data_IF_930854806865
#
_entry.id   IF_930854806865
#
_cell.length_a   1.000
_cell.length_b   1.000
_cell.length_c   1.000
_cell.angle_alpha   90.00
_cell.angle_beta   90.00
_cell.angle_gamma   90.00
#
_symmetry.space_group_name_H-M   'P 1'
#
loop_
_entity.id
_entity.type
_entity.pdbx_description
1 polymer ?
#
# COMPACT_ATOMS: atom_id res chain seq x y z
N UNK A 1 -28.58 2.76 25.40
CA UNK A 1 -27.29 2.30 25.54
C UNK A 1 -26.46 1.94 24.23
N UNK A 2 -25.82 3.42 24.20
CA UNK A 2 -24.95 3.16 23.05
C UNK A 2 -23.72 1.96 23.03
N UNK A 3 -23.79 0.88 22.25
CA UNK A 3 -22.21 -0.03 22.07
C UNK A 3 -21.69 0.98 21.35
N UNK A 4 -20.69 1.41 21.78
CA UNK A 4 -19.31 1.79 21.16
C UNK A 4 -18.73 0.45 20.79
N UNK A 5 -18.72 0.19 19.77
CA UNK A 5 -17.97 -0.83 19.06
C UNK A 5 -16.57 -0.60 19.23
N UNK A 6 -15.99 -1.42 19.66
CA UNK A 6 -14.25 -1.03 20.12
C UNK A 6 -13.89 -1.08 19.04
N UNK A 7 -13.14 0.00 18.42
CA UNK A 7 -12.34 0.07 17.25
C UNK A 7 -11.70 -1.40 16.64
N UNK A 8 -11.89 -1.75 15.42
CA UNK A 8 -10.94 -2.70 15.05
C UNK A 8 -9.24 -2.23 14.25
N UNK A 9 -8.70 -2.83 15.40
CA UNK A 9 -7.03 -2.48 15.27
C UNK A 9 -6.04 -3.24 14.42
N UNK A 10 -5.80 -2.67 13.29
CA UNK A 10 -5.24 -3.88 12.93
C UNK A 10 -3.65 -4.49 13.51
N UNK A 11 -3.21 -5.36 13.77
CA UNK A 11 -1.35 -5.74 14.10
C UNK A 11 -0.32 -4.77 12.78
N UNK A 12 0.32 -4.24 13.13
CA UNK A 12 1.30 -3.78 12.17
C UNK A 12 2.62 -4.32 12.27
N UNK A 13 2.97 -4.75 11.12
CA UNK A 13 4.12 -5.54 10.23
C UNK A 13 5.56 -4.64 10.94
N UNK A 14 6.43 -5.25 11.24
CA UNK A 14 7.31 -4.09 11.62
C UNK A 14 8.49 -4.62 10.83
N UNK A 15 8.47 -5.40 9.73
CA UNK A 15 9.21 -5.76 8.87
C UNK A 15 9.56 -4.98 7.68
N UNK A 16 10.70 -4.76 7.20
CA UNK A 16 10.88 -3.41 5.81
C UNK A 16 10.02 -3.58 4.80
N UNK A 17 9.89 -2.94 3.88
CA UNK A 17 9.53 -2.85 2.56
C UNK A 17 10.66 -3.38 1.85
N UNK A 18 10.14 -4.30 1.17
CA UNK A 18 11.47 -4.68 -0.16
C UNK A 18 11.17 -3.92 -1.28
N UNK A 19 12.44 -3.31 -1.53
CA UNK A 19 12.64 -2.79 -3.00
C UNK A 19 12.87 -3.94 -3.95
N UNK A 20 12.31 -4.18 -4.64
CA UNK A 20 12.66 -5.25 -5.91
C UNK A 20 13.24 -4.96 -6.92
N UNK A 21 12.74 -3.50 -7.13
CA UNK A 21 12.87 -2.83 -8.66
C UNK A 21 12.13 -1.42 -8.39
N UNK A 22 13.16 -0.43 -8.94
CA UNK A 22 12.84 0.81 -8.78
C UNK A 22 13.71 1.68 -10.40
N UNK A 23 12.69 2.21 -11.14
CA UNK A 23 12.85 3.16 -11.64
C UNK A 23 12.34 4.77 -11.81
N UNK A 24 12.43 5.23 -13.12
CA UNK A 24 12.03 7.06 -13.11
C UNK A 24 10.30 6.91 -12.91
N UNK A 25 9.00 5.81 -13.09
CA UNK A 25 7.79 5.51 -13.05
C UNK A 25 7.11 4.80 -12.34
N UNK A 26 8.06 3.90 -11.44
CA UNK A 26 7.37 2.88 -10.62
C UNK A 26 8.37 2.34 -9.49
N UNK A 27 7.57 1.88 -8.77
CA UNK A 27 8.36 0.65 -7.97
C UNK A 27 7.95 -0.78 -7.99
N UNK A 28 8.45 -1.92 -7.91
CA UNK A 28 8.08 -3.27 -7.56
C UNK A 28 8.44 -3.31 -6.51
N UNK A 29 7.90 -3.79 -5.16
CA UNK A 29 8.18 -3.68 -3.88
C UNK A 29 7.38 -5.00 -3.43
N UNK A 30 7.92 -5.75 -2.69
CA UNK A 30 7.62 -7.05 -1.84
C UNK A 30 6.97 -6.24 -0.44
N UNK A 31 5.45 -6.40 -0.41
CA UNK A 31 4.88 -6.04 0.92
C UNK A 31 4.93 -6.98 2.14
N UNK A 32 5.43 -6.52 3.26
CA UNK A 32 4.77 -8.02 4.36
C UNK A 32 3.53 -8.52 4.54
N UNK A 33 3.45 -9.16 4.95
CA UNK A 33 2.16 -9.37 5.62
C UNK A 33 2.30 -8.81 7.14
N UNK A 34 0.46 -8.37 7.24
CA UNK A 34 0.29 -7.84 8.49
C UNK A 34 0.76 -6.09 8.48
N UNK A 35 1.09 -5.51 7.25
CA UNK A 35 0.87 -4.58 6.39
C UNK A 35 -0.25 -3.91 5.77
N UNK A 36 -1.16 -3.13 6.22
CA UNK A 36 -2.04 -2.34 5.05
C UNK A 36 -1.68 -2.36 3.78
N UNK A 37 -2.30 -2.18 2.79
CA UNK A 37 -1.51 -1.70 1.43
C UNK A 37 -2.04 0.15 1.48
N UNK A 38 -3.24 0.41 1.99
CA UNK A 38 -3.79 1.59 2.42
C UNK A 38 -3.53 2.28 3.40
N UNK A 39 -3.78 3.17 3.79
CA UNK A 39 -4.64 3.69 5.20
C UNK A 39 -5.75 3.38 5.75
N UNK A 40 -5.52 2.64 7.01
CA UNK A 40 -7.57 2.40 7.26
C UNK A 40 -8.07 3.93 8.01
N UNK A 41 -9.50 3.57 7.89
CA UNK A 41 -9.92 4.67 8.40
C UNK A 41 -9.73 5.10 9.89
N UNK A 42 -9.61 4.27 10.80
CA UNK A 42 -9.15 4.35 12.24
C UNK A 42 -7.83 5.44 11.69
N UNK A 43 -7.37 6.39 13.04
CA UNK A 43 -5.94 7.16 12.85
C UNK A 43 -5.08 5.92 13.10
N UNK A 44 -5.10 5.31 14.50
CA UNK A 44 -4.54 4.42 14.88
C UNK A 44 -3.50 3.03 13.30
N UNK A 45 -4.18 2.55 12.60
CA UNK A 45 -4.41 1.94 11.06
C UNK A 45 -3.57 2.71 10.06
N UNK A 46 -3.58 4.15 10.07
CA UNK A 46 -3.14 4.87 8.92
C UNK A 46 -1.36 4.26 8.41
N UNK A 47 -1.12 3.78 9.49
CA UNK A 47 0.54 3.14 8.40
C UNK A 47 0.27 1.92 8.14
N UNK A 48 0.70 2.13 6.57
CA UNK A 48 0.60 1.17 5.42
C UNK A 48 2.23 1.19 4.43
N UNK A 49 1.41 0.56 3.63
CA UNK A 49 2.42 0.18 2.69
C UNK A 49 3.18 1.78 2.21
N UNK A 50 2.25 2.62 1.53
CA UNK A 50 1.91 3.66 0.71
C UNK A 50 2.28 4.77 1.49
N UNK A 51 1.51 5.00 2.91
CA UNK A 51 2.24 5.59 3.55
C UNK A 51 3.45 5.54 4.08
N UNK A 52 4.67 4.43 4.14
CA UNK A 52 5.93 3.97 4.23
C UNK A 52 6.84 5.00 3.46
N UNK A 53 6.35 4.09 1.81
CA UNK A 53 6.75 4.34 0.33
C UNK A 53 6.59 5.85 0.49
N UNK A 54 5.72 6.94 1.19
CA UNK A 54 5.28 7.74 0.69
C UNK A 54 6.54 8.83 1.56
N UNK A 55 7.46 8.40 2.38
CA UNK A 55 8.20 9.07 3.32
C UNK A 55 9.55 9.30 2.17
N UNK A 56 9.92 8.51 1.15
CA UNK A 56 11.09 8.75 1.04
C UNK A 56 10.49 8.96 -1.11
N UNK A 57 9.32 8.54 -1.40
CA UNK A 57 8.81 8.37 -2.63
C UNK A 57 7.57 9.58 -2.90
N UNK A 58 7.55 10.51 -2.50
CA UNK A 58 5.99 11.36 -2.08
C UNK A 58 4.74 11.17 -3.43
N UNK A 59 5.53 11.32 -4.43
CA UNK A 59 4.72 11.13 -5.90
C UNK A 59 3.77 9.13 -5.95
N UNK A 60 4.39 8.53 -4.64
CA UNK A 60 4.19 7.01 -4.91
C UNK A 60 2.77 7.06 -4.44
N UNK A 61 2.07 5.78 -5.63
CA UNK A 61 0.45 6.24 -5.64
C UNK A 61 -0.14 4.84 -5.53
N UNK A 62 -1.36 4.39 -5.22
CA UNK A 62 -2.01 2.64 -5.26
C UNK A 62 -2.56 2.34 -6.38
N UNK A 63 -2.75 0.81 -7.27
CA UNK A 63 -3.08 1.01 -8.07
C UNK A 63 -4.11 -0.55 -8.30
N UNK A 64 -3.46 -1.26 -7.47
CA UNK A 64 -4.15 -2.73 -6.74
C UNK A 64 -3.37 -2.63 -5.10
N UNK A 65 -4.38 -3.60 -4.87
CA UNK A 65 -4.05 -4.04 -3.18
C UNK A 65 -3.69 -5.22 -2.94
N UNK A 66 -3.15 -5.81 -1.72
CA UNK A 66 -3.29 -6.95 -1.58
C UNK A 66 -3.94 -6.75 0.22
N UNK A 67 -4.03 -7.73 0.56
CA UNK A 67 -5.05 -7.78 1.61
C UNK A 67 -4.00 -7.76 3.09
N UNK A 68 -4.57 -7.68 4.10
CA UNK A 68 -3.56 -7.48 5.40
C UNK A 68 -3.03 -8.40 5.56
N UNK A 69 -3.13 -10.09 5.74
CA UNK A 69 -2.71 -11.16 6.02
C UNK A 69 -2.06 -11.39 4.64
N UNK A 70 -1.98 -11.10 3.72
CA UNK A 70 -1.50 -11.13 2.45
C UNK A 70 0.67 -10.81 2.06
N UNK A 71 1.41 -11.59 2.31
CA UNK A 71 2.77 -10.70 1.46
C UNK A 71 2.80 -11.20 -0.02
N UNK A 72 3.71 -10.27 -0.65
CA UNK A 72 3.87 -10.21 -1.84
C UNK A 72 3.83 -9.25 -2.59
N UNK A 73 4.09 -8.97 -3.95
CA UNK A 73 4.54 -8.45 -4.55
C UNK A 73 3.69 -7.33 -5.37
N UNK A 74 3.71 -5.82 -5.08
CA UNK A 74 3.10 -4.91 -4.98
C UNK A 74 4.18 -4.15 -6.68
N UNK A 75 2.66 -3.01 -7.21
CA UNK A 75 3.28 -2.22 -8.71
C UNK A 75 3.08 -1.01 -7.86
N UNK A 76 3.85 -0.40 -8.12
CA UNK A 76 3.91 1.14 -7.20
C UNK A 76 3.93 2.43 -8.34
N UNK A 77 3.10 2.98 -9.03
CA UNK A 77 3.44 3.88 -10.20
C UNK A 77 4.11 5.22 -8.94
N UNK A 78 4.86 6.45 -9.83
CA UNK A 78 5.91 7.73 -9.12
C UNK A 78 5.06 8.37 -9.65
N UNK A 79 4.47 7.99 -10.89
CA UNK A 79 3.68 9.62 -11.61
C UNK A 79 2.39 9.08 -12.16
N UNK A 80 1.00 11.00 -12.11
CA UNK A 80 -0.09 10.13 -12.76
C UNK A 80 -0.04 9.42 -13.98
N UNK A 81 1.14 9.80 -14.84
CA UNK A 81 1.08 9.15 -16.05
C UNK A 81 1.18 7.51 -15.71
N UNK A 82 2.13 7.41 -14.94
CA UNK A 82 2.53 5.42 -14.69
C UNK A 82 1.01 5.02 -14.28
N UNK A 83 0.53 5.79 -13.06
CA UNK A 83 -0.48 5.03 -12.58
C UNK A 83 -1.90 4.92 -13.41
N UNK A 84 -2.25 5.94 -14.58
CA UNK A 84 -3.01 5.81 -15.14
C UNK A 84 -2.73 4.66 -16.32
N UNK A 85 -1.76 4.46 -16.65
CA UNK A 85 -1.46 3.34 -17.76
C UNK A 85 -1.77 2.05 -16.82
N UNK A 86 -1.09 2.14 -15.69
CA UNK A 86 -0.88 0.50 -14.90
C UNK A 86 -2.36 0.43 -14.66
N UNK A 87 -3.14 1.26 -14.12
CA UNK A 87 -4.36 1.23 -13.93
C UNK A 87 -5.47 0.63 -14.74
N UNK A 88 -4.97 0.83 -16.08
CA UNK A 88 -5.90 0.25 -17.31
C UNK A 88 -4.87 -1.05 -17.57
N UNK A 89 -3.97 -1.03 -17.77
CA UNK A 89 -3.50 -2.59 -17.73
C UNK A 89 -4.17 -3.62 -16.66
N UNK A 90 -4.48 -3.15 -15.16
CA UNK A 90 -5.31 -3.63 -14.40
C UNK A 90 -6.84 -4.21 -14.97
N UNK A 91 -7.36 -2.93 -15.32
CA UNK A 91 -8.60 -2.90 -15.96
C UNK A 91 -8.90 -4.19 -17.38
N UNK A 92 -7.40 -4.32 -17.84
CA UNK A 92 -7.84 -4.60 -19.20
C UNK A 92 -7.59 -6.33 -19.44
N UNK A 93 -7.32 -7.24 -17.97
CA UNK A 93 -7.44 -8.58 -17.45
C UNK A 93 -8.34 -8.81 -17.35
#
# INVERSE_FOLDING_TARGET
>A
MHIEATPYLVPHSREPIEILHEDEHLLLVRKPDLLLSVPGRHPRNHDSLISRLQQTHPTASIVHRLDLDTSGIMVVPLSREAHADISRQFQQR
#
